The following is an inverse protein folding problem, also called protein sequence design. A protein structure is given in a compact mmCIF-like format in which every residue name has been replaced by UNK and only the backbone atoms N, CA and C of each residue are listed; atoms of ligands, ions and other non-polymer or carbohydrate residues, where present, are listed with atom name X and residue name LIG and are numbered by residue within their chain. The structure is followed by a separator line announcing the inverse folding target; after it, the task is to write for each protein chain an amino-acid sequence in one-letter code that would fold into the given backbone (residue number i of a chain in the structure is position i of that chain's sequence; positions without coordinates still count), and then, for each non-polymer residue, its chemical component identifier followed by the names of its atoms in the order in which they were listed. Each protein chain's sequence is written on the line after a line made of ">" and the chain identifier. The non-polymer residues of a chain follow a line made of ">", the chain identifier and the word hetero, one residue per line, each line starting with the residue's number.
data_IF_814071687431
#
_entry.id   IF_814071687431
#
_cell.length_a   1.000
_cell.length_b   1.000
_cell.length_c   1.000
_cell.angle_alpha   90.00
_cell.angle_beta   90.00
_cell.angle_gamma   90.00
#
_symmetry.space_group_name_H-M   'P 1'
#
loop_
_entity.id
_entity.type
_entity.pdbx_description
1 polymer ?
#
# COMPACT_ATOMS: atom_id res chain seq x y z
N UNK A 1 5.50 15.26 -4.88
CA UNK A 1 4.51 14.70 -4.94
C UNK A 1 3.58 15.28 -6.10
N UNK A 2 3.43 14.71 -7.35
CA UNK A 2 2.65 14.98 -8.70
C UNK A 2 1.15 14.76 -8.54
N UNK A 3 -0.15 15.36 -9.23
CA UNK A 3 -1.19 15.51 -8.83
C UNK A 3 -1.03 14.80 -10.18
N UNK A 4 -2.41 14.11 -10.23
CA UNK A 4 -3.17 12.53 -10.78
C UNK A 4 -4.20 13.04 -11.53
N UNK A 5 -4.67 12.78 -12.27
CA UNK A 5 -5.71 12.83 -13.51
C UNK A 5 -6.47 11.59 -13.42
N UNK A 6 -7.47 11.60 -13.66
CA UNK A 6 -8.50 10.85 -14.27
C UNK A 6 -9.76 11.46 -15.16
N UNK A 7 -10.70 10.93 -16.01
CA UNK A 7 -11.28 11.48 -16.93
C UNK A 7 -11.74 12.27 -16.77
N UNK A 8 -12.34 12.82 -15.91
CA UNK A 8 -13.58 14.05 -15.07
C UNK A 8 -12.76 14.58 -13.83
N UNK A 9 -11.92 14.16 -13.30
CA UNK A 9 -10.84 14.73 -11.84
C UNK A 9 -9.50 14.88 -11.75
N UNK A 10 -8.98 15.91 -11.27
CA UNK A 10 -7.89 16.04 -10.75
C UNK A 10 -7.54 15.87 -9.25
N UNK A 11 -6.40 14.87 -9.05
CA UNK A 11 -6.02 15.15 -7.32
C UNK A 11 -5.37 14.49 -6.93
N UNK A 12 -4.79 15.23 -5.53
CA UNK A 12 -3.43 14.65 -4.84
C UNK A 12 -4.43 14.31 -3.30
N UNK A 13 -3.92 12.79 -3.37
CA UNK A 13 -4.61 12.38 -2.11
C UNK A 13 -3.81 11.43 -1.18
N UNK A 14 -3.45 11.46 -0.54
CA UNK A 14 -2.58 10.80 0.39
C UNK A 14 -3.22 10.38 1.87
N UNK A 15 -2.49 8.74 1.96
CA UNK A 15 -3.46 8.36 3.38
C UNK A 15 -1.88 7.56 3.94
N UNK A 16 -2.37 7.63 5.50
CA UNK A 16 -0.98 6.93 6.20
C UNK A 16 -1.92 6.03 6.60
N UNK A 17 -1.25 4.32 6.12
CA UNK A 17 -2.23 3.33 6.46
C UNK A 17 -1.43 2.59 7.28
N UNK A 18 -2.17 1.91 8.72
CA UNK A 18 -1.65 0.99 9.78
C UNK A 18 -2.43 0.12 9.97
N UNK A 19 -2.08 -0.87 9.84
CA UNK A 19 -2.79 -2.28 10.63
C UNK A 19 -1.51 -3.28 11.07
N UNK A 20 -2.30 -4.00 12.18
CA UNK A 20 -1.83 -5.10 12.96
C UNK A 20 -2.20 -6.66 12.68
N UNK A 21 -1.36 -7.31 13.02
CA UNK A 21 -2.06 -8.66 12.76
C UNK A 21 -3.01 -9.40 13.50
N UNK A 22 -3.69 -10.41 13.30
CA UNK A 22 -4.74 -10.43 14.31
C UNK A 22 -4.53 -11.12 16.26
N UNK A 23 -4.88 -10.68 17.00
CA UNK A 23 -3.84 -10.75 18.18
C UNK A 23 -2.60 -10.07 18.29
N UNK A 24 -2.06 -9.27 17.79
CA UNK A 24 -1.35 -8.64 17.61
C UNK A 24 0.18 -9.30 18.20
N UNK A 25 0.39 -10.79 17.94
CA UNK A 25 1.52 -10.75 17.83
C UNK A 25 2.75 -10.66 17.05
N UNK A 26 3.76 -10.86 17.09
CA UNK A 26 5.10 -10.97 16.45
C UNK A 26 4.95 -11.68 15.70
N UNK A 27 4.20 -12.22 14.24
CA UNK A 27 4.03 -13.00 13.37
C UNK A 27 4.38 -12.86 12.04
N UNK A 28 5.11 -11.26 11.89
CA UNK A 28 5.79 -10.63 10.92
C UNK A 28 7.32 -10.73 10.83
N UNK A 29 7.53 -12.11 10.36
CA UNK A 29 9.48 -12.62 9.76
C UNK A 29 9.47 -11.54 8.90
N UNK A 30 10.99 -11.53 8.27
CA UNK A 30 11.22 -10.67 7.05
C UNK A 30 11.04 -11.52 5.94
N UNK A 31 10.48 -12.82 5.87
CA UNK A 31 10.55 -13.47 4.41
C UNK A 31 8.30 -13.45 4.61
N UNK A 32 7.92 -12.80 5.47
CA UNK A 32 6.89 -12.90 5.16
C UNK A 32 6.44 -11.30 4.78
N UNK A 33 7.22 -10.41 5.45
CA UNK A 33 7.53 -8.59 5.05
C UNK A 33 7.49 -8.68 3.45
N UNK A 34 8.62 -9.57 3.19
CA UNK A 34 8.68 -9.63 1.49
C UNK A 34 7.91 -10.15 0.80
N UNK A 35 7.48 -11.34 1.43
CA UNK A 35 5.64 -11.08 0.47
C UNK A 35 4.56 -10.19 0.47
N UNK A 36 4.60 -9.50 1.81
CA UNK A 36 3.66 -8.83 1.82
C UNK A 36 3.92 -7.64 0.88
N UNK A 37 5.15 -7.29 0.53
CA UNK A 37 5.63 -6.08 -0.51
C UNK A 37 5.35 -7.09 -1.92
N UNK A 38 5.20 -7.87 -2.21
CA UNK A 38 4.91 -8.39 -3.65
C UNK A 38 3.27 -8.45 -3.76
N UNK A 39 2.58 -8.86 -2.66
CA UNK A 39 0.91 -8.35 -2.75
C UNK A 39 0.81 -7.07 -2.83
N UNK A 40 1.41 -6.04 -1.76
CA UNK A 40 1.14 -4.78 -2.14
C UNK A 40 1.44 -4.59 -3.86
N UNK A 41 2.30 -4.83 -4.62
CA UNK A 41 2.94 -4.71 -6.12
C UNK A 41 1.60 -5.29 -6.50
N UNK A 42 1.09 -6.41 -6.21
CA UNK A 42 -0.21 -7.01 -7.14
C UNK A 42 -1.36 -6.07 -6.67
N UNK A 43 -1.83 -5.43 -5.70
CA UNK A 43 -2.74 -4.47 -5.48
C UNK A 43 -2.55 -3.41 -6.88
N UNK A 44 -1.27 -2.66 -6.20
CA UNK A 44 -1.21 -1.75 -7.24
C UNK A 44 -0.75 -1.79 -8.37
N UNK A 45 -0.79 -2.84 -9.23
CA UNK A 45 -1.06 -2.75 -10.39
C UNK A 45 -2.58 -3.34 -10.66
N UNK A 46 -3.09 -3.48 -9.64
CA UNK A 46 -4.87 -4.07 -10.31
C UNK A 46 -5.81 -2.79 -10.00
N UNK A 47 -5.55 -1.56 -8.82
CA UNK A 47 -6.04 -0.74 -8.13
C UNK A 47 -5.59 0.26 -8.82
N UNK A 48 -6.25 1.35 -8.68
CA UNK A 48 -5.80 2.69 -8.64
C UNK A 48 -5.06 3.04 -7.45
N UNK A 49 -4.13 2.66 -7.04
CA UNK A 49 -3.64 2.60 -5.85
C UNK A 49 -2.11 2.84 -5.86
N UNK A 50 -1.16 3.73 -4.86
CA UNK A 50 -0.12 3.61 -5.14
C UNK A 50 0.07 3.86 -4.35
N UNK A 51 1.68 2.97 -3.61
CA UNK A 51 2.69 2.71 -1.92
C UNK A 51 3.53 3.78 -2.25
N UNK A 52 3.49 5.06 -1.93
CA UNK A 52 4.67 5.76 -1.64
C UNK A 52 5.86 4.86 -0.60
N UNK A 53 5.60 4.62 0.65
CA UNK A 53 6.15 3.77 1.17
C UNK A 53 5.50 2.62 1.71
N UNK A 54 5.97 1.32 2.20
CA UNK A 54 5.94 0.31 2.81
C UNK A 54 7.03 0.05 4.02
N UNK A 55 6.56 -0.10 5.15
CA UNK A 55 7.61 0.31 6.42
C UNK A 55 7.40 -1.28 6.90
#
# INVERSE_FOLDING_TARGET
>A
MKVRKAPHCSYRIRYHMVFVVKYRKGLITPEMFELMKQVCKGISKRYYLWFDALG
#
